data_IF_039628798597
#
_entry.id   IF_039628798597
#
_cell.length_a   1.000
_cell.length_b   1.000
_cell.length_c   1.000
_cell.angle_alpha   90.00
_cell.angle_beta   90.00
_cell.angle_gamma   90.00
#
_symmetry.space_group_name_H-M   'P 1'
#
loop_
_entity.id
_entity.type
_entity.pdbx_description
1 polymer ?
#
# COMPACT_ATOMS: atom_id res chain seq x y z
N UNK A 1 11.24 20.60 10.38
CA UNK A 1 12.43 20.30 10.98
C UNK A 1 12.09 19.14 12.08
N UNK A 2 12.45 18.05 11.77
CA UNK A 2 12.54 17.08 12.92
C UNK A 2 13.79 17.20 13.28
N UNK A 3 14.53 18.03 13.67
CA UNK A 3 16.28 17.51 13.94
C UNK A 3 16.18 16.91 15.39
N UNK A 4 16.61 15.54 15.63
CA UNK A 4 16.91 15.25 16.90
C UNK A 4 17.53 16.74 18.09
N UNK A 5 17.11 16.47 18.92
CA UNK A 5 18.22 17.46 20.06
C UNK A 5 18.65 16.63 20.44
N UNK A 6 19.19 17.00 21.48
CA UNK A 6 20.28 16.17 22.63
C UNK A 6 19.79 16.28 24.31
N UNK A 7 19.68 15.99 25.15
CA UNK A 7 19.18 16.24 26.35
C UNK A 7 19.09 17.86 26.89
N UNK A 8 20.00 18.65 26.42
CA UNK A 8 19.80 20.03 26.49
C UNK A 8 18.57 20.91 25.96
N UNK A 9 18.32 20.42 24.98
CA UNK A 9 17.22 20.84 23.70
C UNK A 9 18.06 21.41 22.84
N UNK A 10 19.76 21.11 22.38
CA UNK A 10 20.01 21.88 21.37
C UNK A 10 20.19 21.00 19.93
N UNK A 11 20.70 21.46 19.16
CA UNK A 11 20.92 20.71 17.84
C UNK A 11 22.66 20.14 17.66
N UNK A 12 23.01 18.86 17.85
CA UNK A 12 24.66 18.56 17.28
C UNK A 12 24.57 19.23 16.42
N UNK A 13 25.63 20.05 16.11
CA UNK A 13 26.23 19.90 15.08
C UNK A 13 26.87 19.05 13.58
N UNK A 14 26.99 17.55 14.47
CA UNK A 14 27.56 17.01 13.51
C UNK A 14 26.14 16.14 12.80
N UNK A 15 24.88 16.51 13.50
CA UNK A 15 23.50 15.62 12.90
C UNK A 15 23.17 17.20 11.49
N UNK A 16 23.60 18.16 11.80
CA UNK A 16 23.36 18.93 10.39
C UNK A 16 24.51 18.48 9.20
N UNK A 17 26.12 18.56 9.74
CA UNK A 17 26.64 18.15 8.95
C UNK A 17 26.94 16.65 8.47
N UNK A 18 26.08 15.55 8.99
CA UNK A 18 25.88 14.28 9.09
C UNK A 18 24.73 14.07 7.31
N UNK A 19 23.86 14.88 7.58
CA UNK A 19 22.40 15.26 7.13
C UNK A 19 23.19 15.67 5.46
N UNK A 20 24.01 16.43 4.97
CA UNK A 20 24.59 16.45 3.88
C UNK A 20 26.04 16.19 3.35
N UNK A 21 26.71 14.70 4.13
CA UNK A 21 28.05 14.43 4.29
C UNK A 21 27.64 13.54 2.65
N UNK A 22 26.60 12.97 1.84
CA UNK A 22 26.54 12.46 1.06
C UNK A 22 27.04 12.75 -0.44
N UNK A 23 26.79 14.39 -0.38
CA UNK A 23 27.30 14.89 -1.27
C UNK A 23 28.23 16.53 -1.42
N UNK A 24 28.57 16.78 -0.29
CA UNK A 24 29.39 17.93 0.41
C UNK A 24 30.27 17.60 1.03
N UNK A 25 31.69 17.95 1.60
CA UNK A 25 32.33 17.57 2.44
C UNK A 25 32.20 18.37 3.92
N UNK A 26 32.13 17.66 4.79
CA UNK A 26 32.07 18.31 6.35
C UNK A 26 32.79 19.72 6.25
N UNK A 27 33.76 20.21 6.33
CA UNK A 27 34.52 21.42 6.16
C UNK A 27 33.79 22.07 5.34
N UNK A 28 33.20 21.71 4.30
CA UNK A 28 32.19 23.01 3.17
C UNK A 28 31.11 23.31 3.56
N UNK A 29 30.49 22.04 4.65
CA UNK A 29 29.31 22.52 5.38
C UNK A 29 29.29 23.11 6.58
N UNK A 30 30.31 22.74 7.65
CA UNK A 30 30.89 23.44 8.55
C UNK A 30 31.22 25.07 8.20
N UNK A 31 31.76 25.25 6.93
CA UNK A 31 32.15 26.52 6.46
C UNK A 31 30.26 27.55 6.03
N UNK A 32 29.54 26.58 5.50
CA UNK A 32 28.42 27.13 5.10
C UNK A 32 27.38 27.37 6.51
N UNK A 33 27.51 26.72 7.94
CA UNK A 33 26.82 27.37 9.09
C UNK A 33 27.50 28.24 9.34
N UNK A 34 29.01 28.16 9.30
CA UNK A 34 29.35 29.70 9.91
C UNK A 34 28.98 31.36 9.18
N UNK A 35 29.11 30.57 7.73
CA UNK A 35 28.91 32.20 6.78
C UNK A 35 27.81 32.46 7.09
N UNK A 36 26.50 31.66 7.70
CA UNK A 36 25.11 31.74 7.80
C UNK A 36 25.05 32.19 9.75
N UNK A 37 26.04 32.06 10.29
CA UNK A 37 26.00 32.61 11.67
C UNK A 37 25.19 31.66 12.32
N UNK A 38 25.65 30.18 11.91
CA UNK A 38 24.80 28.93 12.57
C UNK A 38 25.48 28.05 13.38
N UNK A 39 27.34 28.84 13.11
CA UNK A 39 28.91 27.60 13.95
C UNK A 39 28.22 27.17 14.90
N UNK A 40 26.99 27.78 16.34
CA UNK A 40 26.73 27.50 17.16
C UNK A 40 27.93 27.22 18.42
N UNK A 41 27.67 26.90 19.54
CA UNK A 41 28.99 27.13 20.68
C UNK A 41 30.14 25.94 20.32
N UNK A 42 30.72 26.54 20.42
CA UNK A 42 32.51 26.25 19.55
C UNK A 42 32.61 25.17 20.20
N UNK A 43 32.77 24.98 21.65
CA UNK A 43 33.48 24.06 22.69
C UNK A 43 32.45 22.44 22.78
N UNK A 44 31.27 23.43 22.42
CA UNK A 44 30.25 22.13 22.70
C UNK A 44 29.64 21.41 21.51
N UNK A 45 29.81 22.04 19.91
CA UNK A 45 29.55 22.02 18.85
C UNK A 45 27.87 21.75 19.14
N UNK A 46 27.12 22.83 19.27
CA UNK A 46 25.92 22.22 19.60
C UNK A 46 25.02 24.22 19.27
N UNK A 47 23.82 24.00 18.43
CA UNK A 47 23.39 24.98 17.92
C UNK A 47 22.15 24.99 19.00
N UNK A 48 21.29 26.24 19.11
CA UNK A 48 20.18 26.74 19.71
C UNK A 48 18.97 25.93 18.74
N UNK A 49 18.05 25.27 18.93
CA UNK A 49 17.37 25.46 18.31
C UNK A 49 16.13 26.42 17.96
N UNK A 50 15.90 27.44 18.72
CA UNK A 50 15.44 28.79 17.79
C UNK A 50 16.26 29.09 17.38
N UNK A 51 17.17 29.45 16.92
CA UNK A 51 18.30 29.98 16.15
C UNK A 51 18.63 29.25 14.65
N UNK A 52 17.85 28.03 14.79
CA UNK A 52 17.56 27.16 13.07
C UNK A 52 16.75 27.56 12.42
N UNK A 53 16.02 28.12 12.28
CA UNK A 53 14.69 28.76 11.68
C UNK A 53 14.54 28.37 10.43
N UNK A 54 13.57 28.02 9.95
CA UNK A 54 13.35 27.54 8.31
C UNK A 54 13.76 28.18 7.60
N UNK A 55 13.58 29.52 7.73
CA UNK A 55 15.03 30.30 6.43
C UNK A 55 15.93 30.05 6.46
N UNK A 56 16.72 30.19 7.48
CA UNK A 56 17.87 30.08 7.70
C UNK A 56 18.77 28.68 7.13
N UNK A 57 17.73 27.22 7.63
CA UNK A 57 17.81 26.08 6.53
C UNK A 57 17.80 25.72 5.51
N UNK A 58 16.34 26.49 4.82
CA UNK A 58 16.31 27.07 3.26
C UNK A 58 17.29 27.73 2.74
N UNK A 59 18.67 29.04 3.73
CA UNK A 59 19.55 29.67 3.26
C UNK A 59 20.59 28.77 3.22
N UNK A 60 20.38 27.70 4.21
CA UNK A 60 21.75 26.79 4.48
C UNK A 60 21.94 25.69 2.67
N UNK A 61 20.89 25.19 2.89
CA UNK A 61 20.17 23.95 1.93
C UNK A 61 20.61 25.01 -0.23
N UNK A 62 20.28 25.88 0.31
CA UNK A 62 20.80 27.01 -1.19
C UNK A 62 22.10 26.83 -1.48
N UNK A 63 22.90 26.76 -0.31
CA UNK A 63 23.88 27.52 -0.26
C UNK A 63 25.08 25.89 -0.45
N UNK A 64 24.78 25.04 0.36
CA UNK A 64 25.16 23.71 0.24
C UNK A 64 24.76 23.44 -1.09
N UNK A 65 23.54 23.10 -1.65
CA UNK A 65 23.09 22.51 -2.64
C UNK A 65 22.48 23.58 -4.20
N UNK A 66 23.43 24.01 -4.63
CA UNK A 66 23.05 25.48 -5.44
C UNK A 66 22.08 24.81 -6.76
N UNK A 67 21.08 25.71 -7.47
CA UNK A 67 20.63 24.63 -8.32
C UNK A 67 20.70 25.69 -9.92
N UNK A 68 21.73 25.23 -9.59
CA UNK A 68 22.28 25.82 -11.62
C UNK A 68 21.38 25.59 -12.70
N UNK A 69 20.62 24.49 -12.86
CA UNK A 69 20.32 24.01 -13.89
C UNK A 69 18.49 24.65 -13.42
N UNK A 70 18.10 25.73 -12.35
CA UNK A 70 16.83 26.13 -11.86
C UNK A 70 17.01 27.64 -12.25
N UNK A 71 18.86 28.24 -12.30
CA UNK A 71 19.22 29.30 -12.76
C UNK A 71 19.48 29.24 -13.97
N UNK A 72 19.55 28.60 -14.81
CA UNK A 72 20.00 27.97 -16.29
C UNK A 72 18.55 28.73 -17.25
N UNK A 73 17.53 27.65 -16.30
CA UNK A 73 15.77 27.98 -16.59
C UNK A 73 15.39 29.57 -16.43
N UNK A 74 15.82 29.33 -15.30
CA UNK A 74 15.47 31.00 -14.73
C UNK A 74 15.69 32.20 -15.40
N UNK A 75 17.07 32.44 -16.11
CA UNK A 75 17.55 32.93 -16.93
C UNK A 75 16.87 32.51 -18.89
N UNK A 76 17.22 31.90 -19.20
CA UNK A 76 15.68 31.80 -20.23
C UNK A 76 14.49 32.09 -19.99
N UNK A 77 13.93 31.77 -19.10
CA UNK A 77 12.67 32.41 -18.88
C UNK A 77 12.79 34.06 -18.58
N UNK A 78 13.53 34.10 -17.92
CA UNK A 78 13.29 36.26 -17.99
C UNK A 78 14.24 36.90 -18.94
N UNK A 79 14.98 36.61 -19.64
CA UNK A 79 15.20 37.32 -21.29
C UNK A 79 16.67 37.87 -20.39
N UNK A 80 17.87 37.40 -19.58
CA UNK A 80 18.54 37.51 -19.18
C UNK A 80 18.00 38.87 -17.94
N UNK A 81 16.79 38.51 -17.37
CA UNK A 81 16.81 40.05 -16.30
C UNK A 81 16.91 39.26 -15.56
N UNK A 82 17.26 40.16 -14.22
CA UNK A 82 16.59 39.52 -12.66
C UNK A 82 15.17 39.23 -12.57
N UNK A 83 14.46 39.17 -12.83
CA UNK A 83 13.37 39.07 -12.81
C UNK A 83 12.44 38.77 -13.62
N UNK A 84 11.05 37.52 -13.70
CA UNK A 84 10.34 37.15 -14.71
C UNK A 84 9.16 38.21 -14.46
N UNK A 85 8.55 38.59 -15.64
CA UNK A 85 7.08 39.45 -15.58
C UNK A 85 6.19 38.36 -15.42
N UNK A 86 5.09 38.91 -15.28
CA UNK A 86 3.86 37.80 -15.12
C UNK A 86 3.39 37.30 -16.59
N UNK A 87 3.58 38.40 -17.83
CA UNK A 87 3.02 37.35 -19.16
C UNK A 87 4.29 36.14 -19.06
N UNK A 88 4.95 36.54 -18.88
CA UNK A 88 5.87 35.26 -19.30
C UNK A 88 6.01 33.97 -18.12
N UNK A 89 5.85 34.47 -17.07
CA UNK A 89 5.15 33.29 -16.20
C UNK A 89 4.00 32.90 -16.29
N UNK A 90 3.05 33.32 -16.93
CA UNK A 90 1.76 33.16 -17.32
C UNK A 90 2.16 32.12 -18.37
N UNK A 91 3.01 32.57 -19.33
CA UNK A 91 3.08 31.44 -20.86
C UNK A 91 4.16 30.81 -20.59
N UNK A 92 5.06 30.51 -19.31
CA UNK A 92 5.37 28.88 -18.87
C UNK A 92 4.59 28.08 -18.08
N UNK A 93 3.42 28.81 -17.75
CA UNK A 93 2.96 27.74 -17.23
C UNK A 93 1.44 27.38 -17.61
N UNK A 94 1.14 27.97 -18.57
CA UNK A 94 0.24 28.05 -19.57
C UNK A 94 0.70 26.50 -20.50
N UNK A 95 1.85 26.87 -21.17
CA UNK A 95 2.96 25.89 -22.48
C UNK A 95 3.47 25.22 -22.43
N UNK A 96 4.50 25.19 -20.78
CA UNK A 96 5.62 24.13 -20.25
C UNK A 96 5.10 23.61 -19.84
N UNK A 97 4.66 23.84 -18.14
CA UNK A 97 4.42 23.09 -17.05
C UNK A 97 2.57 23.09 -17.07
N UNK A 98 1.75 23.05 -18.45
CA UNK A 98 0.46 22.14 -18.48
C UNK A 98 0.77 21.19 -19.57
N UNK A 99 0.02 20.03 -18.94
CA UNK A 99 -0.22 18.92 -19.52
C UNK A 99 -1.47 19.23 -21.00
N UNK A 100 -1.25 19.42 -22.11
CA UNK A 100 -2.04 19.46 -22.90
C UNK A 100 -2.92 18.80 -22.97
N UNK A 101 -3.31 17.75 -22.43
CA UNK A 101 -4.37 17.05 -22.69
C UNK A 101 -5.49 17.48 -21.77
N UNK A 102 -5.41 18.61 -20.89
CA UNK A 102 -6.44 18.61 -19.87
C UNK A 102 -7.41 19.66 -20.42
N UNK A 103 -9.08 19.14 -20.04
CA UNK A 103 -9.70 20.31 -20.64
C UNK A 103 -9.65 21.33 -19.95
N UNK A 104 -9.65 22.50 -20.57
CA UNK A 104 -9.61 23.93 -20.87
C UNK A 104 -10.89 24.95 -19.65
N UNK A 105 -12.12 23.72 -19.43
CA UNK A 105 -12.93 24.11 -18.85
C UNK A 105 -12.74 23.87 -17.32
N UNK A 106 -12.61 22.40 -17.31
CA UNK A 106 -12.05 21.68 -16.01
C UNK A 106 -10.92 22.65 -15.02
N UNK A 107 -9.76 22.52 -16.00
CA UNK A 107 -8.55 23.12 -16.10
C UNK A 107 -8.10 24.37 -16.79
N UNK A 108 -8.81 25.41 -16.13
CA UNK A 108 -8.87 27.15 -16.62
C UNK A 108 -7.26 26.92 -16.77
N UNK A 109 -7.26 27.66 -17.78
CA UNK A 109 -5.92 28.71 -18.40
C UNK A 109 -4.92 29.54 -16.93
N UNK A 110 -3.76 29.68 -16.79
CA UNK A 110 -3.16 30.66 -16.01
C UNK A 110 -3.75 32.16 -16.19
N UNK A 111 -4.44 33.11 -15.84
CA UNK A 111 -4.38 34.63 -15.73
C UNK A 111 -3.96 35.66 -14.97
N UNK A 112 -3.26 36.89 -15.05
CA UNK A 112 -2.97 37.83 -14.67
C UNK A 112 -3.32 37.42 -12.86
N UNK A 113 -4.86 37.52 -12.78
CA UNK A 113 -5.09 37.58 -11.10
C UNK A 113 -4.23 36.35 -10.44
N UNK A 114 -4.41 35.05 -11.34
CA UNK A 114 -3.95 33.80 -10.48
C UNK A 114 -2.37 33.81 -9.98
N UNK A 115 -1.96 34.69 -11.19
CA UNK A 115 -0.27 34.41 -11.41
C UNK A 115 0.43 35.56 -10.38
N UNK A 116 -0.66 36.65 -10.60
CA UNK A 116 -0.33 37.77 -9.11
C UNK A 116 -0.69 37.01 -7.79
N UNK A 117 -1.77 36.52 -7.71
CA UNK A 117 -1.60 35.42 -6.60
C UNK A 117 -0.76 34.63 -6.00
N UNK A 118 -0.36 33.78 -7.23
CA UNK A 118 1.26 32.75 -6.85
C UNK A 118 2.37 33.61 -6.86
N UNK A 119 2.57 34.78 -6.96
CA UNK A 119 3.91 35.97 -7.04
C UNK A 119 3.60 36.48 -5.38
N UNK A 120 2.45 36.82 -4.98
CA UNK A 120 2.14 37.53 -3.74
C UNK A 120 2.78 36.25 -2.88
N UNK A 121 1.94 34.71 -3.21
CA UNK A 121 2.38 33.28 -2.20
C UNK A 121 3.99 33.32 -2.00
N UNK A 122 4.82 33.42 -3.22
CA UNK A 122 6.24 32.80 -3.16
C UNK A 122 7.46 34.00 -3.04
N UNK A 123 6.78 35.19 -3.31
CA UNK A 123 7.88 36.60 -3.26
C UNK A 123 8.01 37.25 -2.30
N UNK A 124 8.57 37.57 -2.11
CA UNK A 124 9.33 37.91 -0.50
C UNK A 124 9.52 39.63 -0.63
N UNK A 125 9.70 39.97 -1.80
CA UNK A 125 10.08 41.70 -2.12
C UNK A 125 8.57 42.71 -2.59
N UNK A 126 8.50 42.90 -1.41
CA UNK A 126 7.16 43.83 -1.88
C UNK A 126 6.95 44.65 -2.83
N UNK A 127 8.42 45.18 -3.41
CA UNK A 127 8.20 46.07 -4.85
C UNK A 127 8.03 45.38 -6.21
N UNK A 128 8.38 43.97 -5.90
CA UNK A 128 8.42 43.13 -7.37
C UNK A 128 7.05 42.49 -6.77
N UNK A 129 6.06 42.11 -5.80
CA UNK A 129 4.44 41.71 -5.99
C UNK A 129 4.25 43.04 -6.61
N UNK A 130 4.26 43.78 -6.04
CA UNK A 130 3.41 45.19 -6.28
C UNK A 130 3.65 45.56 -8.02
N UNK A 131 4.47 45.09 -8.82
CA UNK A 131 5.01 45.44 -9.61
C UNK A 131 4.67 43.90 -11.04
N UNK A 132 4.46 43.12 -10.14
CA UNK A 132 3.96 41.46 -10.92
C UNK A 132 5.35 40.93 -11.47
N UNK A 133 6.35 41.39 -10.94
CA UNK A 133 7.64 40.60 -10.59
C UNK A 133 7.74 39.48 -10.31
N UNK A 134 8.32 38.46 -10.30
CA UNK A 134 9.18 37.47 -9.33
C UNK A 134 10.76 37.01 -9.75
N UNK A 135 11.41 36.55 -8.17
CA UNK A 135 12.31 36.81 -8.41
C UNK A 135 13.11 35.29 -8.87
N UNK A 136 14.20 34.90 -8.70
CA UNK A 136 14.32 33.65 -9.07
C UNK A 136 14.55 32.39 -7.70
N UNK A 137 14.75 32.79 -6.08
CA UNK A 137 14.22 32.38 -5.45
C UNK A 137 13.03 32.33 -5.04
N UNK A 138 11.74 33.35 -5.49
CA UNK A 138 11.01 33.12 -5.78
C UNK A 138 10.18 31.97 -6.22
N UNK A 139 11.04 31.84 -7.85
CA UNK A 139 10.47 30.77 -8.32
C UNK A 139 10.94 29.41 -8.43
N UNK A 140 12.07 29.31 -7.39
CA UNK A 140 12.73 28.41 -7.27
C UNK A 140 11.52 27.75 -5.97
N UNK A 141 11.13 28.49 -4.84
CA UNK A 141 10.13 28.46 -3.93
C UNK A 141 8.99 27.59 -5.06
N UNK A 142 8.12 27.90 -6.17
CA UNK A 142 7.05 27.90 -6.48
C UNK A 142 7.65 26.58 -7.26
N UNK A 143 9.16 26.30 -7.71
CA UNK A 143 9.03 25.10 -8.65
C UNK A 143 9.21 23.65 -7.25
N UNK A 144 9.46 23.65 -6.35
CA UNK A 144 9.55 23.53 -4.95
C UNK A 144 8.54 22.70 -4.23
N UNK A 145 7.01 23.96 -4.51
CA UNK A 145 6.05 23.72 -3.88
C UNK A 145 5.45 22.88 -4.24
N UNK A 146 3.78 22.77 -3.92
CA UNK A 146 2.94 21.43 -4.08
C UNK A 146 2.03 21.70 -5.07
N UNK A 147 2.37 23.54 -5.44
CA UNK A 147 1.84 23.67 -6.70
C UNK A 147 2.45 23.17 -7.94
N UNK A 148 3.14 22.85 -7.67
CA UNK A 148 4.38 22.35 -9.00
C UNK A 148 4.49 20.71 -8.80
N UNK A 149 3.69 20.29 -8.15
CA UNK A 149 3.72 18.42 -7.99
C UNK A 149 3.88 17.97 -9.05
N UNK A 150 4.60 16.59 -9.36
CA UNK A 150 4.97 15.80 -10.54
C UNK A 150 3.15 14.64 -10.93
N UNK A 151 2.79 14.88 -9.66
CA UNK A 151 1.74 14.29 -9.81
C UNK A 151 0.03 14.98 -8.88
N UNK A 152 -1.00 14.63 -9.66
CA UNK A 152 -2.12 15.04 -9.65
C UNK A 152 -2.32 14.92 -7.99
N UNK A 153 -2.46 15.63 -7.12
CA UNK A 153 -2.36 15.18 -5.74
C UNK A 153 -4.23 14.90 -5.49
N UNK A 154 -5.21 15.12 -6.26
CA UNK A 154 -6.44 14.55 -5.66
C UNK A 154 -6.43 13.32 -6.68
N UNK A 155 -5.72 12.78 -7.09
CA UNK A 155 -5.52 11.25 -7.66
C UNK A 155 -4.94 10.37 -6.53
N UNK A 156 -4.66 11.35 -5.23
CA UNK A 156 -3.69 10.47 -4.50
C UNK A 156 -4.73 9.65 -3.15
N UNK A 157 -5.92 10.58 -3.15
CA UNK A 157 -6.89 9.65 -2.36
C UNK A 157 -8.02 9.20 -3.61
N UNK A 158 -9.04 7.88 -2.93
CA UNK A 158 -9.70 7.21 -3.10
C UNK A 158 -10.58 8.65 -4.39
N UNK A 159 -10.42 8.41 -5.39
CA UNK A 159 -11.35 9.27 -6.94
C UNK A 159 -11.60 8.93 -7.91
N UNK A 160 -11.31 7.28 -7.69
CA UNK A 160 -12.25 6.27 -9.12
C UNK A 160 -13.80 6.08 -8.37
N UNK A 161 -14.42 5.95 -9.12
CA UNK A 161 -15.83 4.80 -9.33
C UNK A 161 -15.72 3.34 -8.66
N UNK A 162 -16.17 3.26 -7.11
CA UNK A 162 -15.91 1.78 -6.85
C UNK A 162 -17.25 1.02 -6.62
N UNK A 163 -18.27 1.60 -7.30
CA UNK A 163 -19.90 1.31 -7.07
C UNK A 163 -19.76 0.03 -9.05
N UNK A 164 -18.87 0.28 -9.81
CA UNK A 164 -18.97 -0.91 -10.86
C UNK A 164 -18.64 -2.53 -10.29
N UNK A 165 -19.48 -3.41 -11.51
CA UNK A 165 -19.18 -4.41 -11.10
C UNK A 165 -17.56 -5.01 -10.88
N UNK A 166 -17.33 -5.89 -9.53
CA UNK A 166 -15.96 -5.98 -9.41
C UNK A 166 -15.10 -6.73 -10.75
N UNK A 167 -15.47 -7.26 -11.79
CA UNK A 167 -14.50 -7.44 -12.77
C UNK A 167 -14.19 -6.72 -13.87
N UNK A 168 -14.57 -4.93 -13.38
CA UNK A 168 -13.92 -3.66 -13.99
C UNK A 168 -12.80 -3.25 -13.47
N UNK A 169 -12.19 -4.16 -12.28
CA UNK A 169 -10.82 -3.04 -11.87
C UNK A 169 -9.60 -4.32 -11.99
N UNK A 170 -8.62 -3.56 -11.82
CA UNK A 170 -7.42 -4.37 -11.45
C UNK A 170 -7.07 -4.50 -9.90
N UNK A 171 -7.13 -5.65 -9.42
CA UNK A 171 -6.69 -6.43 -8.39
C UNK A 171 -5.33 -6.11 -7.82
N UNK A 172 -5.34 -5.83 -6.99
CA UNK A 172 -3.67 -5.88 -6.45
C UNK A 172 -3.39 -7.23 -5.68
N UNK A 173 -2.66 -8.40 -6.40
CA UNK A 173 -2.85 -9.60 -6.07
C UNK A 173 -1.40 -10.16 -5.96
N UNK A 174 -1.07 -11.35 -5.32
CA UNK A 174 0.06 -12.16 -4.67
C UNK A 174 0.11 -13.43 -4.93
N UNK A 175 0.83 -13.95 -5.49
CA UNK A 175 1.10 -15.62 -6.10
C UNK A 175 2.26 -16.09 -4.75
N UNK A 176 1.53 -17.03 -4.17
CA UNK A 176 2.51 -18.10 -3.26
C UNK A 176 2.71 -17.16 -2.19
N UNK A 177 1.28 -16.32 -1.41
CA UNK A 177 2.08 -15.07 -0.43
C UNK A 177 2.51 -15.74 0.71
N UNK A 178 2.63 -17.11 1.24
CA UNK A 178 3.69 -17.38 1.98
C UNK A 178 4.83 -17.74 1.78
N UNK A 179 5.86 -17.52 0.50
CA UNK A 179 6.73 -17.45 0.64
C UNK A 179 7.55 -16.60 0.56
N UNK A 180 8.23 -16.46 1.65
CA UNK A 180 9.75 -14.88 1.58
C UNK A 180 11.04 -15.07 0.35
N UNK A 181 10.74 -16.37 -0.06
CA UNK A 181 12.17 -16.24 -0.66
C UNK A 181 12.14 -17.28 -1.80
N UNK A 182 12.70 -18.14 -2.34
CA UNK A 182 12.89 -19.35 -3.36
C UNK A 182 11.78 -19.99 -3.66
N UNK A 183 11.54 -20.57 -4.77
CA UNK A 183 10.01 -21.04 -4.99
C UNK A 183 10.28 -22.99 -4.47
N UNK A 184 12.26 -22.70 -4.40
CA UNK A 184 12.09 -24.26 -3.66
C UNK A 184 13.39 -24.26 -2.46
N UNK A 185 13.26 -25.03 -1.53
CA UNK A 185 13.94 -24.73 -0.29
C UNK A 185 13.59 -23.43 0.58
N UNK A 186 12.64 -22.68 -0.15
CA UNK A 186 12.02 -21.37 0.72
C UNK A 186 11.32 -21.36 2.18
N UNK A 187 11.69 -20.46 2.44
CA UNK A 187 11.01 -20.60 4.02
C UNK A 187 8.98 -19.98 3.89
N UNK A 188 8.97 -20.60 4.28
CA UNK A 188 7.34 -20.05 4.30
C UNK A 188 7.27 -19.08 5.80
N UNK A 189 6.04 -18.22 5.86
CA UNK A 189 6.16 -17.13 6.79
C UNK A 189 4.60 -17.13 7.16
N UNK A 190 4.32 -16.67 7.97
CA UNK A 190 2.79 -16.19 8.70
C UNK A 190 2.52 -14.47 8.56
N UNK A 191 3.86 -13.73 8.83
CA UNK A 191 4.14 -12.31 8.67
C UNK A 191 4.29 -11.73 7.03
N UNK A 192 4.04 -12.61 6.37
CA UNK A 192 4.38 -12.07 5.14
C UNK A 192 2.93 -11.68 4.64
N UNK A 193 2.14 -12.45 4.81
CA UNK A 193 0.68 -12.25 4.82
C UNK A 193 0.15 -10.85 5.17
N UNK A 194 0.64 -10.36 6.26
CA UNK A 194 0.71 -9.04 6.90
C UNK A 194 1.70 -7.89 6.43
N UNK A 195 2.18 -8.38 6.04
CA UNK A 195 2.82 -7.22 5.01
C UNK A 195 2.34 -6.98 4.02
N UNK A 196 1.89 -8.06 3.43
CA UNK A 196 1.32 -8.00 1.78
C UNK A 196 -0.21 -7.31 1.75
N UNK A 197 -0.52 -7.56 2.94
CA UNK A 197 -2.27 -6.98 3.35
C UNK A 197 -1.82 -5.38 3.81
N UNK A 198 -0.58 -5.00 4.46
CA UNK A 198 -0.41 -4.00 4.56
C UNK A 198 -0.14 -2.47 3.65
N UNK A 199 0.75 -3.62 2.94
CA UNK A 199 1.01 -2.95 1.23
C UNK A 199 -0.28 -2.43 0.45
N UNK A 200 -1.51 -3.09 0.49
CA UNK A 200 -2.75 -2.53 -0.33
C UNK A 200 -3.18 -3.96 -0.80
N UNK A 201 -1.98 -4.70 -0.82
CA UNK A 201 -2.56 -6.20 -1.90
C UNK A 201 -4.37 -7.01 -1.43
N UNK A 202 -4.88 -6.94 -2.30
CA UNK A 202 -6.33 -7.28 -1.99
C UNK A 202 -7.02 -8.74 -2.21
N UNK A 203 -5.56 -9.66 -3.02
CA UNK A 203 -6.11 -10.93 -3.52
C UNK A 203 -4.73 -11.70 -2.46
N UNK A 204 -4.43 -12.88 -2.23
CA UNK A 204 -3.36 -13.98 -1.36
C UNK A 204 -3.50 -15.34 -1.53
N UNK A 205 -2.88 -15.92 -2.05
CA UNK A 205 -2.86 -17.11 -2.18
C UNK A 205 -2.38 -18.28 -1.04
N UNK A 206 -3.33 -19.20 -0.96
CA UNK A 206 -2.80 -20.46 0.20
C UNK A 206 -2.47 -21.91 -0.33
N UNK A 207 -1.70 -22.28 -0.42
CA UNK A 207 -1.82 -23.28 -0.54
C UNK A 207 -1.74 -24.72 0.35
N UNK A 208 -2.89 -25.21 0.46
CA UNK A 208 -3.05 -25.62 1.45
C UNK A 208 -3.14 -27.17 1.20
N UNK A 209 -1.94 -27.76 2.44
CA UNK A 209 -1.43 -29.53 2.96
C UNK A 209 -1.80 -29.81 4.22
N UNK A 210 -2.15 -31.43 4.01
CA UNK A 210 -2.72 -32.08 5.14
C UNK A 210 -1.27 -31.88 5.99
N UNK A 211 -1.16 -31.60 7.11
CA UNK A 211 -0.50 -31.89 8.51
C UNK A 211 0.61 -33.11 8.62
N UNK A 212 2.13 -32.82 8.15
CA UNK A 212 2.64 -34.93 8.25
C UNK A 212 3.78 -34.31 9.57
N UNK A 213 4.09 -35.48 9.96
CA UNK A 213 5.16 -35.87 11.12
C UNK A 213 4.36 -34.93 12.89
N UNK A 214 4.42 -33.91 13.61
CA UNK A 214 4.23 -33.36 14.38
C UNK A 214 3.22 -32.68 14.04
N UNK A 215 2.99 -32.58 13.09
CA UNK A 215 1.40 -31.50 12.87
C UNK A 215 0.46 -32.25 11.83
N UNK A 216 0.22 -34.16 12.53
CA UNK A 216 -0.85 -34.60 11.50
C UNK A 216 -1.79 -34.23 12.00
N UNK A 217 -3.07 -33.95 11.24
CA UNK A 217 -4.37 -33.83 11.58
C UNK A 217 -4.51 -32.10 11.83
N UNK A 218 -3.75 -31.17 11.08
CA UNK A 218 -3.87 -30.22 11.12
C UNK A 218 -3.98 -29.55 9.87
N UNK A 219 -4.45 -28.67 9.24
CA UNK A 219 -4.12 -28.10 7.93
C UNK A 219 -2.74 -27.12 8.32
N UNK A 220 -1.75 -26.99 7.18
CA UNK A 220 -0.57 -26.63 6.47
C UNK A 220 -0.65 -25.41 5.73
N UNK A 221 0.09 -24.62 5.24
CA UNK A 221 0.66 -23.91 4.36
C UNK A 221 1.87 -24.12 3.81
N UNK A 222 2.08 -24.49 2.56
CA UNK A 222 3.32 -25.13 2.12
C UNK A 222 3.29 -25.02 0.35
N UNK A 223 4.33 -24.64 0.26
CA UNK A 223 4.59 -24.91 -1.22
C UNK A 223 5.11 -26.86 -1.71
N UNK A 224 4.05 -27.20 -1.96
CA UNK A 224 3.98 -28.90 -2.21
C UNK A 224 5.30 -29.94 -2.91
N UNK A 225 5.78 -30.75 -2.39
CA UNK A 225 6.83 -31.43 -3.02
C UNK A 225 8.26 -30.02 -3.08
N UNK A 226 8.45 -29.22 -2.64
CA UNK A 226 9.19 -28.42 -2.98
C UNK A 226 10.36 -28.33 -2.06
N UNK A 227 10.70 -28.58 -0.93
CA UNK A 227 11.20 -28.59 0.71
C UNK A 227 11.54 -27.35 0.68
N UNK A 228 9.96 -26.87 1.08
CA UNK A 228 10.06 -25.23 1.70
C UNK A 228 9.31 -26.08 2.99
N UNK A 229 9.85 -25.09 3.89
CA UNK A 229 9.00 -25.28 5.66
C UNK A 229 7.68 -24.77 5.29
N UNK A 230 6.68 -25.32 6.47
CA UNK A 230 5.29 -24.91 6.64
C UNK A 230 4.90 -23.77 7.71
N UNK A 231 3.62 -24.09 7.87
CA UNK A 231 3.15 -22.70 8.90
C UNK A 231 1.47 -23.03 8.93
N UNK A 232 1.05 -23.09 10.07
CA UNK A 232 -0.16 -23.69 10.32
C UNK A 232 -0.92 -22.73 9.38
N UNK A 233 -1.76 -23.33 8.86
CA UNK A 233 -3.26 -22.52 8.15
C UNK A 233 -3.91 -21.34 9.22
N UNK A 234 -4.64 -22.06 10.51
CA UNK A 234 -4.83 -21.42 11.53
C UNK A 234 -4.16 -20.03 11.59
N UNK A 235 -2.67 -19.90 11.74
CA UNK A 235 -2.37 -18.64 12.05
C UNK A 235 -2.34 -17.91 11.15
N UNK A 236 -1.87 -18.59 9.79
CA UNK A 236 -2.09 -17.32 8.70
C UNK A 236 -3.47 -16.67 8.70
N UNK A 237 -4.72 -17.76 9.30
CA UNK A 237 -5.93 -17.08 9.06
C UNK A 237 -6.00 -15.39 10.08
N UNK A 238 -5.12 -15.92 11.13
CA UNK A 238 -4.77 -14.63 12.20
C UNK A 238 -4.64 -13.75 11.88
N UNK A 239 -3.61 -13.95 11.01
CA UNK A 239 -2.46 -12.58 10.37
C UNK A 239 -3.24 -12.01 9.25
N UNK A 240 -4.28 -12.52 8.27
CA UNK A 240 -5.11 -12.02 7.63
C UNK A 240 -6.49 -10.83 8.66
N UNK A 241 -6.68 -11.82 9.26
CA UNK A 241 -8.22 -11.68 10.25
C UNK A 241 -7.37 -9.76 10.41
N UNK A 242 -6.23 -9.95 11.16
CA UNK A 242 -5.69 -8.50 12.04
C UNK A 242 -5.55 -7.46 11.10
N UNK A 243 -5.13 -7.67 10.16
CA UNK A 243 -4.74 -6.85 9.03
C UNK A 243 -5.31 -6.56 7.51
N UNK A 244 -6.42 -7.22 6.82
CA UNK A 244 -7.17 -7.09 6.51
C UNK A 244 -7.89 -5.91 5.39
N UNK A 245 -8.27 -5.19 6.63
CA UNK A 245 -8.48 -4.20 6.25
C UNK A 245 -8.23 -3.02 6.66
N UNK A 246 -6.92 -3.19 7.61
CA UNK A 246 -6.01 -2.24 8.00
C UNK A 246 -5.56 -0.41 6.96
N UNK A 247 -5.00 -0.89 6.09
CA UNK A 247 -5.00 0.27 4.67
C UNK A 247 -6.20 0.04 4.28
N UNK A 248 -6.82 -0.75 4.06
CA UNK A 248 -7.76 -0.66 2.99
C UNK A 248 -9.03 -1.20 3.61
N UNK A 249 -10.23 -0.73 3.23
CA UNK A 249 -11.70 -1.30 3.46
C UNK A 249 -12.29 -2.47 2.43
N UNK A 250 -11.48 -2.59 0.90
CA UNK A 250 -12.16 -3.03 0.08
C UNK A 250 -11.60 -4.38 0.16
N UNK A 251 -13.04 -5.38 -0.12
CA UNK A 251 -12.58 -7.09 0.06
C UNK A 251 -11.38 -7.48 -0.61
N UNK A 252 -11.25 -8.61 0.33
CA UNK A 252 -9.77 -9.51 0.33
C UNK A 252 -10.53 -10.88 -0.23
N UNK A 253 -9.62 -10.87 -1.50
CA UNK A 253 -10.29 -12.51 -1.97
C UNK A 253 -8.90 -13.12 -1.29
N UNK A 254 -9.26 -14.61 -0.73
CA UNK A 254 -8.35 -15.72 -0.42
C UNK A 254 -8.52 -17.23 -2.01
N UNK A 255 -7.71 -16.94 -2.65
CA UNK A 255 -7.39 -17.79 -3.64
C UNK A 255 -6.80 -19.04 -3.06
N UNK A 256 -7.53 -19.92 -2.44
CA UNK A 256 -7.32 -21.17 -2.01
C UNK A 256 -6.98 -22.41 -3.29
N UNK A 257 -5.64 -22.88 -3.29
CA UNK A 257 -4.90 -23.98 -3.59
C UNK A 257 -5.43 -25.37 -2.69
N UNK A 258 -6.13 -26.03 -2.86
CA UNK A 258 -6.70 -27.15 -1.90
C UNK A 258 -6.10 -28.45 -2.30
N UNK A 259 -5.31 -28.89 -1.57
CA UNK A 259 -4.94 -30.51 -1.34
C UNK A 259 -4.96 -30.96 -0.04
N UNK A 260 -5.94 -30.75 1.06
CA UNK A 260 -6.34 -31.07 2.27
C UNK A 260 -7.42 -32.92 2.24
N UNK A 261 -7.09 -33.29 3.41
CA UNK A 261 -8.15 -34.68 3.43
C UNK A 261 -9.60 -33.83 3.51
N UNK A 262 -10.37 -34.70 3.56
CA UNK A 262 -12.04 -34.04 4.07
C UNK A 262 -12.03 -33.89 5.67
N UNK A 263 -11.34 -34.25 6.37
CA UNK A 263 -11.06 -33.88 7.97
C UNK A 263 -10.58 -32.45 7.69
N UNK A 264 -9.43 -32.48 7.11
CA UNK A 264 -8.62 -31.39 7.12
C UNK A 264 -9.46 -29.85 6.56
N UNK A 265 -10.41 -30.09 5.64
CA UNK A 265 -11.43 -29.42 4.91
C UNK A 265 -12.67 -29.04 5.91
N UNK A 266 -13.03 -30.11 6.66
CA UNK A 266 -13.59 -29.46 7.88
C UNK A 266 -12.91 -28.63 9.07
N UNK A 267 -11.76 -29.13 9.28
CA UNK A 267 -11.17 -28.25 10.36
C UNK A 267 -10.84 -26.66 9.69
N UNK A 268 -10.66 -26.63 7.96
CA UNK A 268 -9.79 -25.22 7.42
C UNK A 268 -11.76 -24.28 7.44
N UNK A 269 -12.61 -25.06 7.47
CA UNK A 269 -13.68 -23.99 7.18
C UNK A 269 -14.20 -23.57 8.78
N UNK A 270 -14.54 -24.68 9.75
CA UNK A 270 -14.67 -23.95 11.01
C UNK A 270 -13.14 -22.53 11.43
N UNK A 271 -12.37 -23.14 11.05
CA UNK A 271 -11.28 -22.03 11.87
C UNK A 271 -11.82 -20.58 10.75
N UNK A 272 -11.99 -20.48 9.01
CA UNK A 272 -12.57 -19.69 8.48
C UNK A 272 -13.67 -18.76 9.12
N UNK A 273 -14.70 -19.64 9.59
CA UNK A 273 -15.84 -19.21 10.55
C UNK A 273 -15.52 -18.81 11.39
N UNK A 274 -14.68 -19.30 12.38
CA UNK A 274 -14.71 -19.03 13.84
C UNK A 274 -13.43 -17.73 13.91
N UNK A 275 -12.82 -17.64 12.56
CA UNK A 275 -11.68 -16.58 12.92
C UNK A 275 -11.91 -15.58 12.14
N UNK A 276 -12.79 -15.39 11.13
CA UNK A 276 -13.37 -14.26 10.23
C UNK A 276 -14.40 -13.60 10.29
N UNK A 277 -15.46 -14.46 11.06
CA UNK A 277 -16.91 -14.39 11.72
C UNK A 277 -17.51 -13.59 10.55
N UNK A 278 -18.07 -12.24 10.93
CA UNK A 278 -18.55 -11.36 10.01
C UNK A 278 -17.74 -10.90 8.66
N UNK A 279 -16.56 -11.04 9.09
CA UNK A 279 -15.84 -10.34 7.87
C UNK A 279 -15.75 -11.33 7.24
N UNK A 280 -16.28 -12.36 6.69
CA UNK A 280 -16.51 -14.04 5.90
C UNK A 280 -17.87 -13.43 5.27
N UNK A 281 -17.66 -13.43 3.70
CA UNK A 281 -18.64 -13.57 3.11
C UNK A 281 -19.22 -14.90 2.90
N UNK A 282 -20.15 -15.45 3.91
CA UNK A 282 -20.52 -16.90 3.79
C UNK A 282 -22.11 -17.10 3.38
N UNK A 283 -22.46 -16.13 2.88
CA UNK A 283 -23.73 -16.09 1.91
C UNK A 283 -23.81 -15.36 0.38
N UNK A 284 -24.65 -15.57 -0.35
CA UNK A 284 -24.54 -14.29 -1.53
C UNK A 284 -25.42 -13.35 -0.93
N UNK A 285 -25.00 -11.81 -1.64
CA UNK A 285 -25.95 -10.90 -1.22
C UNK A 285 -27.50 -10.98 -1.82
N UNK A 286 -28.47 -10.86 -0.78
CA UNK A 286 -29.67 -10.68 -1.56
C UNK A 286 -29.79 -9.96 -2.83
N UNK A 287 -29.36 -9.32 -3.22
CA UNK A 287 -29.60 -8.11 -4.12
C UNK A 287 -28.76 -8.59 -5.33
N UNK A 288 -27.50 -10.05 -4.96
CA UNK A 288 -26.58 -10.01 -6.32
C UNK A 288 -26.39 -11.89 -5.87
N UNK A 289 -27.95 -12.71 -6.65
CA UNK A 289 -28.32 -14.29 -6.29
C UNK A 289 -26.93 -14.69 -7.31
N UNK A 290 -26.96 -15.98 -7.13
CA UNK A 290 -25.98 -16.67 -8.12
C UNK A 290 -26.51 -17.39 -9.42
N UNK A 291 -26.98 -16.28 -10.05
CA UNK A 291 -27.88 -16.51 -11.45
C UNK A 291 -27.08 -16.24 -12.06
N UNK A 292 -27.16 -17.35 -13.70
CA UNK A 292 -26.46 -16.77 -14.64
C UNK A 292 -26.91 -15.37 -15.61
N UNK A 293 -25.89 -14.82 -15.79
CA UNK A 293 -26.47 -13.31 -16.28
C UNK A 293 -26.61 -11.82 -15.24
N UNK A 294 -26.32 -12.53 -13.61
CA UNK A 294 -26.33 -11.54 -12.57
C UNK A 294 -24.44 -11.27 -12.72
N UNK A 295 -24.65 -9.51 -12.32
CA UNK A 295 -23.44 -9.08 -12.54
C UNK A 295 -22.95 -9.58 -11.15
N UNK A 296 -21.36 -9.12 -10.82
CA UNK A 296 -20.47 -9.78 -9.59
C UNK A 296 -21.21 -8.20 -8.92
N UNK A 297 -21.01 -8.22 -7.34
CA UNK A 297 -21.36 -6.71 -6.57
C UNK A 297 -19.88 -6.13 -7.08
N UNK A 298 -20.29 -4.43 -6.92
CA UNK A 298 -19.59 -3.48 -6.94
C UNK A 298 -17.99 -3.75 -5.28
N UNK A 299 -16.81 -3.43 -5.62
CA UNK A 299 -15.86 -2.99 -4.41
C UNK A 299 -16.62 -2.69 -3.27
N UNK A 300 -17.11 -1.55 -3.64
CA UNK A 300 -18.48 -0.74 -2.12
C UNK A 300 -19.21 -1.32 -1.58
N UNK A 301 -19.93 -2.35 -2.25
CA UNK A 301 -20.87 -3.35 -1.57
C UNK A 301 -20.41 -4.43 -0.74
N UNK A 302 -18.71 -4.69 -1.26
CA UNK A 302 -18.37 -5.77 -0.64
C UNK A 302 -17.32 -5.36 0.71
N UNK A 303 -17.42 -3.77 1.03
CA UNK A 303 -16.76 -3.14 1.92
C UNK A 303 -16.22 -4.62 3.25
N UNK A 304 -15.56 -4.20 3.73
CA UNK A 304 -15.17 -5.40 4.71
C UNK A 304 -15.76 -6.70 4.90
N UNK A 305 -15.28 -7.50 3.70
CA UNK A 305 -15.44 -8.56 3.57
C UNK A 305 -14.34 -9.54 2.82
N UNK A 306 -14.05 -11.06 3.29
CA UNK A 306 -13.61 -11.81 2.82
C UNK A 306 -14.22 -12.54 1.95
N UNK A 307 -13.48 -13.13 0.79
CA UNK A 307 -14.26 -13.64 -0.18
C UNK A 307 -12.94 -15.27 -0.61
N UNK A 308 -13.60 -16.58 -0.52
CA UNK A 308 -13.30 -17.79 -0.65
C UNK A 308 -12.97 -18.00 -2.28
N UNK A 309 -11.89 -18.07 -2.85
CA UNK A 309 -12.12 -18.58 -4.22
C UNK A 309 -11.38 -19.74 -4.34
N UNK A 310 -12.47 -21.42 -3.97
CA UNK A 310 -11.71 -22.41 -4.18
C UNK A 310 -12.75 -23.26 -4.89
N UNK A 311 -12.91 -24.40 -5.06
CA UNK A 311 -13.54 -25.62 -5.98
C UNK A 311 -14.73 -25.54 -5.27
N UNK A 312 -16.17 -25.72 -6.09
CA UNK A 312 -17.34 -25.87 -6.08
C UNK A 312 -18.51 -27.05 -6.35
N UNK A 313 -18.71 -27.99 -5.51
CA UNK A 313 -19.95 -28.72 -5.99
C UNK A 313 -20.97 -28.10 -6.15
N UNK A 314 -21.57 -29.09 -6.78
CA UNK A 314 -23.22 -28.99 -6.98
C UNK A 314 -24.15 -28.42 -6.09
N UNK A 315 -24.65 -27.27 -6.39
CA UNK A 315 -25.84 -26.91 -5.78
C UNK A 315 -26.64 -27.74 -4.80
N UNK A 316 -26.90 -28.15 -5.27
CA UNK A 316 -28.26 -29.15 -4.26
C UNK A 316 -26.82 -30.30 -3.32
N UNK A 317 -26.07 -30.94 -4.21
CA UNK A 317 -24.69 -31.57 -2.79
C UNK A 317 -24.33 -30.80 -1.65
N UNK A 318 -24.02 -28.83 -2.48
CA UNK A 318 -23.52 -28.32 -1.15
C UNK A 318 -24.57 -28.22 -0.37
N UNK A 319 -25.67 -27.82 -0.12
CA UNK A 319 -26.85 -27.36 0.49
C UNK A 319 -27.03 -28.28 1.49
N UNK A 320 -26.51 -29.89 1.30
CA UNK A 320 -27.21 -30.79 2.07
C UNK A 320 -25.97 -30.72 3.15
N UNK A 321 -24.46 -30.90 2.62
CA UNK A 321 -23.13 -30.76 3.30
C UNK A 321 -23.08 -29.54 4.08
N UNK A 322 -23.81 -28.50 3.73
CA UNK A 322 -23.63 -27.19 4.55
C UNK A 322 -24.70 -27.63 5.71
N UNK A 323 -26.25 -28.00 5.42
CA UNK A 323 -26.85 -28.28 6.47
C UNK A 323 -26.17 -29.32 7.48
N UNK A 324 -25.69 -30.23 7.02
CA UNK A 324 -24.81 -31.09 7.80
C UNK A 324 -23.65 -30.56 8.55
N UNK A 325 -22.73 -29.93 8.12
CA UNK A 325 -21.83 -29.22 8.90
C UNK A 325 -22.12 -28.23 10.09
N UNK A 326 -23.26 -27.62 9.63
CA UNK A 326 -24.34 -26.79 10.63
C UNK A 326 -24.40 -27.51 11.91
N UNK A 327 -25.18 -28.90 11.47
CA UNK A 327 -25.48 -29.90 12.09
C UNK A 327 -24.52 -30.34 13.40
N UNK A 328 -23.57 -30.91 12.51
CA UNK A 328 -22.09 -31.06 13.24
C UNK A 328 -21.11 -30.20 14.06
N UNK A 329 -21.90 -29.30 13.79
CA UNK A 329 -21.37 -28.12 15.12
C UNK A 329 -20.28 -28.78 16.60
N UNK A 330 -21.41 -29.36 16.96
CA UNK A 330 -20.33 -29.69 18.18
C UNK A 330 -19.60 -31.44 18.22
N UNK A 331 -18.26 -31.26 17.89
CA UNK A 331 -17.49 -32.77 17.81
C UNK A 331 -17.77 -33.01 19.25
N UNK A 332 -17.67 -34.24 19.49
CA UNK A 332 -17.39 -34.84 20.32
C UNK A 332 -16.70 -35.90 20.58
N UNK A 333 -15.48 -35.52 21.16
CA UNK A 333 -14.20 -36.29 21.30
C UNK A 333 -13.84 -38.10 21.23
N UNK A 334 -15.26 -38.31 20.78
CA UNK A 334 -15.14 -39.66 20.67
C UNK A 334 -15.64 -41.06 18.99
N UNK A 335 -15.82 -39.39 18.24
CA UNK A 335 -15.89 -40.39 17.07
C UNK A 335 -14.11 -40.64 16.14
N UNK A 336 -12.89 -40.37 17.02
CA UNK A 336 -11.71 -40.79 17.28
C UNK A 336 -11.61 -42.50 16.71
N UNK A 337 -12.44 -43.57 16.93
CA UNK A 337 -12.26 -44.92 16.98
C UNK A 337 -12.94 -45.70 16.54
N UNK A 338 -14.06 -45.47 15.00
CA UNK A 338 -15.18 -46.25 14.63
C UNK A 338 -15.31 -45.77 13.14
N UNK A 339 -14.34 -46.00 12.48
CA UNK A 339 -14.58 -46.27 11.07
C UNK A 339 -13.61 -47.60 10.57
N UNK A 340 -13.22 -48.26 11.34
CA UNK A 340 -12.86 -49.83 10.56
C UNK A 340 -13.36 -50.46 10.75
N UNK A 341 -14.45 -50.38 9.60
CA UNK A 341 -15.37 -51.56 9.14
C UNK A 341 -15.18 -51.17 7.61
N UNK A 342 -14.91 -52.16 6.77
CA UNK A 342 -14.64 -52.74 5.85
C UNK A 342 -15.85 -52.17 4.58
N UNK A 343 -16.23 -51.41 3.48
CA UNK A 343 -16.25 -51.34 3.06
C UNK A 343 -16.16 -51.70 1.53
N UNK A 344 -16.30 -53.30 0.96
CA UNK A 344 -15.61 -53.26 -0.39
C UNK A 344 -16.14 -52.37 -1.44
N UNK A 345 -15.66 -52.06 -1.93
CA UNK A 345 -15.76 -51.23 -3.21
C UNK A 345 -14.24 -52.12 -4.15
N UNK A 346 -15.37 -52.88 -4.83
CA UNK A 346 -14.50 -53.51 -6.23
C UNK A 346 -15.04 -52.30 -7.28
N UNK A 347 -14.01 -51.37 -7.46
CA UNK A 347 -13.52 -51.35 -8.98
C UNK A 347 -11.80 -50.25 -9.04
N UNK A 348 -11.02 -50.81 -9.54
CA UNK A 348 -9.81 -50.40 -9.41
C UNK A 348 -9.95 -49.59 -10.34
N UNK A 349 -9.56 -47.62 -10.34
CA UNK A 349 -8.70 -46.76 -10.66
C UNK A 349 -8.26 -45.75 -9.76
N UNK A 350 -6.84 -45.69 -9.61
CA UNK A 350 -6.19 -44.85 -8.65
C UNK A 350 -6.56 -43.25 -8.88
N UNK A 351 -7.17 -42.68 -9.77
CA UNK A 351 -7.88 -41.33 -10.11
C UNK A 351 -8.77 -41.03 -9.98
N UNK A 352 -9.52 -40.39 -8.72
CA UNK A 352 -10.72 -38.92 -8.37
C UNK A 352 -10.88 -39.46 -6.93
N UNK A 353 -10.23 -38.96 -5.50
CA UNK A 353 -11.14 -39.15 -4.84
C UNK A 353 -11.15 -36.96 -4.56
N UNK A 354 -12.57 -36.89 -5.28
CA UNK A 354 -13.40 -35.34 -4.98
C UNK A 354 -14.53 -35.35 -4.35
N UNK A 355 -14.14 -35.10 -2.82
CA UNK A 355 -15.18 -34.25 -2.18
C UNK A 355 -14.83 -33.42 -1.43
N UNK A 356 -15.00 -32.02 -2.19
CA UNK A 356 -14.67 -30.68 -1.81
C UNK A 356 -15.61 -30.17 -0.76
N UNK A 357 -15.14 -29.93 0.45
CA UNK A 357 -15.99 -28.70 1.26
C UNK A 357 -15.87 -27.45 1.41
N UNK A 358 -15.71 -26.68 -0.06
CA UNK A 358 -15.37 -25.53 -0.16
C UNK A 358 -16.16 -24.69 -1.06
N UNK A 359 -17.04 -23.56 -0.60
CA UNK A 359 -17.44 -22.98 -1.70
C UNK A 359 -18.55 -21.46 -1.06
N UNK A 360 -17.39 -20.12 -1.16
CA UNK A 360 -17.41 -19.13 -0.99
C UNK A 360 -16.88 -17.87 -1.74
N UNK A 361 -17.66 -17.64 -2.98
CA UNK A 361 -17.60 -16.76 -3.75
C UNK A 361 -16.29 -16.38 -4.67
N UNK A 362 -15.95 -17.39 -5.76
CA UNK A 362 -15.76 -16.68 -6.56
C UNK A 362 -15.47 -17.40 -7.84
#
# INVERSE_FOLDING_TARGET
MCLSLNERKKIPIKNIVKMFSGGKSDKMVQKCLSDLGLSGDKERDELDAELFTFDKYIRLYYKICPRSDVQELFVKLSGQKEYLTKDRLINFLNEEQRDPRLNEILFPFFDDKRVQHLITKYESDENYINNGKMSGDAFLRYLMSDENSPVFLNRIDLYQDMDQPLCHYYINSSHNTYLTGRQYGGKSSTEIYREVLLSGCRCVELDCWDGTGENKGEPIITHGKAMCTDVFFKDVLYQIRDTAFARSEFPVILSFENHCSRLNQLKMAKYCVEIFGDMLLSKPLDDYPLESGVQLPSPNRLKRKILIKNKRLKADIEKLQMEQFLLEGKLDEEDEAVENLEINIADDNPSHCKYHFFSFFL
#
